data_IF_804455914967
#
_entry.id   IF_804455914967
#
_cell.length_a   1.000
_cell.length_b   1.000
_cell.length_c   1.000
_cell.angle_alpha   90.00
_cell.angle_beta   90.00
_cell.angle_gamma   90.00
#
_symmetry.space_group_name_H-M   'P 1'
#
loop_
_entity.id
_entity.type
_entity.pdbx_description
1 polymer ?
#
# COMPACT_ATOMS: atom_id res chain seq x y z
N UNK A 1 6.05 2.10 12.07
CA UNK A 1 5.83 2.30 10.69
C UNK A 1 4.17 1.79 10.85
N UNK A 2 2.72 2.48 10.60
CA UNK A 2 1.75 2.34 10.60
C UNK A 2 1.22 2.45 8.76
N UNK A 3 0.60 0.57 8.52
CA UNK A 3 0.13 0.30 7.42
C UNK A 3 -1.57 1.04 7.32
N UNK A 4 -2.40 1.13 6.49
CA UNK A 4 -3.98 0.53 6.83
C UNK A 4 -3.57 -0.83 6.71
N UNK A 5 -4.64 -1.11 7.04
CA UNK A 5 -4.95 -2.81 7.32
C UNK A 5 -5.85 -2.39 5.50
N UNK A 6 -5.65 -4.22 4.29
CA UNK A 6 -5.78 -4.18 2.94
C UNK A 6 -7.35 -3.54 3.26
N UNK A 7 -8.47 -3.94 3.19
CA UNK A 7 -9.68 -3.13 3.30
C UNK A 7 -9.78 -1.86 3.04
N UNK A 8 -9.18 -0.79 4.13
CA UNK A 8 -9.28 0.37 4.56
C UNK A 8 -9.27 1.56 3.41
N UNK A 9 -10.38 1.86 3.39
CA UNK A 9 -10.21 3.12 2.14
C UNK A 9 -11.00 4.41 2.38
N UNK A 10 -12.46 3.71 1.45
CA UNK A 10 -13.42 5.23 1.93
C UNK A 10 -15.03 4.83 2.11
N UNK A 11 -14.83 4.10 3.20
CA UNK A 11 -15.73 3.04 3.51
C UNK A 11 -16.82 4.54 4.12
N UNK A 12 -18.21 4.31 4.15
CA UNK A 12 -19.16 4.80 4.55
C UNK A 12 -18.96 5.70 5.64
N UNK A 13 -18.87 5.09 6.61
CA UNK A 13 -18.84 5.38 8.12
C UNK A 13 -17.02 5.52 8.57
N UNK A 14 -16.39 5.83 7.97
CA UNK A 14 -14.69 6.09 7.84
C UNK A 14 -14.39 6.77 6.34
N UNK A 15 -14.56 7.84 5.80
CA UNK A 15 -14.49 8.55 4.85
C UNK A 15 -12.72 8.75 4.95
N UNK A 16 -12.13 8.77 3.51
CA UNK A 16 -10.83 9.56 3.41
C UNK A 16 -10.99 10.48 3.39
N UNK A 17 -11.79 11.26 3.34
CA UNK A 17 -11.61 12.99 3.46
C UNK A 17 -11.74 13.54 4.84
N UNK A 18 -12.25 12.54 5.87
CA UNK A 18 -12.40 12.62 7.20
C UNK A 18 -10.92 12.44 8.13
N UNK A 19 -10.94 11.01 7.67
CA UNK A 19 -9.87 10.39 8.53
C UNK A 19 -8.30 10.71 8.21
N UNK A 20 -8.15 10.98 6.67
CA UNK A 20 -6.51 11.39 6.56
C UNK A 20 -6.28 12.70 7.30
N UNK A 21 -6.78 13.48 7.14
CA UNK A 21 -6.14 14.62 8.19
C UNK A 21 -6.42 14.45 9.07
N UNK A 22 -7.15 13.66 10.28
CA UNK A 22 -7.13 12.99 11.48
C UNK A 22 -5.59 12.25 11.74
N UNK A 23 -5.50 11.41 10.87
CA UNK A 23 -4.22 10.97 10.74
C UNK A 23 -3.06 11.66 10.81
N UNK A 24 -2.75 12.96 9.96
CA UNK A 24 -1.98 13.71 9.39
C UNK A 24 -1.49 14.32 10.92
N UNK A 25 -2.74 15.17 11.62
CA UNK A 25 -2.58 15.39 12.88
C UNK A 25 -2.17 14.83 14.01
N UNK A 26 -2.16 13.48 14.17
CA UNK A 26 -1.79 12.23 15.03
C UNK A 26 -0.34 12.17 14.90
N UNK A 27 -0.15 12.07 13.47
CA UNK A 27 1.16 11.53 13.13
C UNK A 27 2.63 12.73 13.60
N UNK A 28 1.64 14.04 13.41
CA UNK A 28 2.12 15.14 13.35
C UNK A 28 2.91 15.67 15.45
N UNK A 29 1.58 15.11 15.73
CA UNK A 29 1.77 15.04 17.55
C UNK A 29 3.02 14.05 17.72
N UNK A 30 2.98 12.59 17.42
CA UNK A 30 3.53 11.62 17.39
C UNK A 30 5.27 12.32 16.92
N UNK A 31 5.57 12.90 16.04
CA UNK A 31 6.53 13.17 15.18
C UNK A 31 7.29 14.32 16.39
N UNK A 32 6.55 15.47 16.89
CA UNK A 32 7.08 16.28 18.20
C UNK A 32 7.44 15.50 18.85
N UNK A 33 7.13 15.08 19.53
CA UNK A 33 7.18 14.10 20.38
C UNK A 33 8.31 13.28 20.80
N UNK A 34 8.58 12.21 19.23
CA UNK A 34 9.54 11.13 19.37
C UNK A 34 10.65 11.32 18.40
N UNK A 35 10.35 12.64 17.50
CA UNK A 35 11.33 12.95 16.04
C UNK A 35 10.56 11.83 15.16
N UNK A 36 10.29 10.59 15.07
CA UNK A 36 10.19 9.11 14.07
C UNK A 36 8.94 9.45 13.48
N UNK A 37 8.75 9.82 11.46
CA UNK A 37 7.84 9.84 11.13
C UNK A 37 8.47 8.76 10.38
N UNK A 38 6.77 7.91 9.96
CA UNK A 38 7.28 6.86 8.93
C UNK A 38 5.46 6.66 9.05
N UNK A 39 4.38 6.29 7.51
CA UNK A 39 3.63 5.93 7.16
C UNK A 39 2.82 5.54 5.84
N UNK A 40 2.14 4.65 5.55
CA UNK A 40 2.06 4.20 4.70
C UNK A 40 0.43 4.28 4.71
N UNK A 41 -0.16 4.90 3.58
CA UNK A 41 -1.43 5.07 2.89
C UNK A 41 -2.26 4.19 1.78
N UNK A 42 -3.34 3.50 2.27
CA UNK A 42 -3.74 2.79 1.03
C UNK A 42 -4.50 3.68 -0.10
N UNK A 43 -3.90 3.24 -1.38
CA UNK A 43 -4.88 4.12 -2.78
C UNK A 43 -5.48 3.14 -3.52
N UNK A 44 -5.20 1.82 -3.31
CA UNK A 44 -5.93 1.15 -4.10
C UNK A 44 -7.22 1.19 -4.94
N UNK A 45 -7.29 1.26 -6.22
CA UNK A 45 -9.32 1.66 -6.84
C UNK A 45 -8.94 0.87 -8.04
N UNK A 46 -10.26 0.63 -8.55
CA UNK A 46 -10.04 -0.33 -9.70
C UNK A 46 -9.86 0.78 -10.93
N UNK A 47 -10.56 2.17 -11.05
CA UNK A 47 -10.36 3.53 -11.51
C UNK A 47 -9.04 3.76 -11.85
N UNK A 48 -8.11 3.93 -12.64
CA UNK A 48 -6.79 4.79 -12.35
C UNK A 48 -6.83 6.26 -11.78
N UNK A 49 -7.83 6.88 -12.23
CA UNK A 49 -8.41 8.03 -12.32
C UNK A 49 -8.35 8.17 -10.53
N UNK A 50 -9.35 7.50 -10.01
CA UNK A 50 -9.68 7.35 -8.54
C UNK A 50 -8.03 7.33 -7.77
N UNK A 51 -7.64 6.22 -8.15
CA UNK A 51 -6.33 5.52 -7.79
C UNK A 51 -4.94 6.84 -7.40
N UNK A 52 -5.11 8.08 -8.43
CA UNK A 52 -4.11 9.10 -8.45
C UNK A 52 -4.83 10.01 -7.79
N UNK A 53 -6.03 10.65 -8.29
CA UNK A 53 -6.79 11.45 -6.65
C UNK A 53 -6.95 11.09 -5.79
N UNK A 54 -6.77 9.78 -4.75
CA UNK A 54 -6.55 9.40 -3.79
C UNK A 54 -4.79 9.83 -3.55
N UNK A 55 -4.27 9.33 -4.38
CA UNK A 55 -2.77 9.52 -4.16
C UNK A 55 -2.08 11.12 -4.24
N UNK A 56 -3.00 11.94 -4.81
CA UNK A 56 -3.09 13.43 -5.56
C UNK A 56 -3.61 13.50 -3.42
N UNK A 57 -4.66 13.63 -3.47
CA UNK A 57 -5.55 13.85 -1.86
C UNK A 57 -4.29 13.76 -0.92
N UNK A 58 -4.11 12.49 -0.37
CA UNK A 58 -2.90 11.92 0.99
C UNK A 58 -1.85 12.83 0.69
N UNK A 59 -0.92 13.04 -0.48
CA UNK A 59 -0.16 13.85 -0.60
C UNK A 59 -0.48 15.47 0.27
N UNK A 60 -1.30 15.67 -0.83
CA UNK A 60 -1.83 17.61 -0.13
C UNK A 60 -1.85 17.46 1.33
N UNK A 61 -2.60 16.55 1.79
CA UNK A 61 -3.24 16.12 3.32
C UNK A 61 -1.62 16.70 4.17
N UNK A 62 -0.76 15.82 3.51
CA UNK A 62 0.64 15.38 3.98
C UNK A 62 1.27 16.84 3.73
N UNK A 63 1.43 17.48 3.28
CA UNK A 63 2.14 18.23 2.99
C UNK A 63 3.96 18.36 3.46
N UNK A 64 4.55 19.17 3.86
CA UNK A 64 5.73 18.80 4.23
C UNK A 64 6.64 17.27 4.43
N UNK A 65 5.21 16.61 5.09
CA UNK A 65 5.07 15.18 5.79
C UNK A 65 5.40 14.32 4.88
N UNK A 66 5.07 14.47 3.35
CA UNK A 66 4.58 13.76 2.57
C UNK A 66 5.60 12.89 1.90
N UNK A 67 7.09 13.49 2.83
CA UNK A 67 8.64 12.38 2.01
C UNK A 67 8.32 11.13 2.68
N UNK A 68 7.80 10.94 4.36
CA UNK A 68 7.53 9.93 5.40
C UNK A 68 6.18 9.05 4.83
N UNK A 69 5.58 9.51 3.56
CA UNK A 69 4.57 8.63 3.39
C UNK A 69 4.66 7.42 2.00
N UNK A 70 4.40 6.37 2.59
CA UNK A 70 4.29 5.00 1.38
C UNK A 70 2.62 5.16 0.97
N UNK A 71 2.73 4.25 -0.48
CA UNK A 71 1.63 4.42 -1.11
C UNK A 71 1.62 2.53 -0.95
N UNK A 72 0.21 1.97 0.03
CA UNK A 72 -0.16 0.59 -0.04
C UNK A 72 -1.32 0.74 -1.19
N UNK A 73 -0.60 -0.34 -2.15
CA UNK A 73 -1.34 -1.30 -3.22
C UNK A 73 -1.41 -2.42 -3.33
N UNK A 74 -2.47 -2.84 -3.60
CA UNK A 74 -3.31 -5.02 -3.22
C UNK A 74 -2.82 -5.38 -5.12
N UNK A 75 -1.57 -4.91 -5.43
CA UNK A 75 -0.88 -6.01 -6.66
C UNK A 75 -1.61 -6.72 -6.83
N UNK A 76 -1.99 -7.71 -5.80
CA UNK A 76 -2.26 -9.21 -6.50
C UNK A 76 -3.74 -9.47 -7.03
N UNK A 77 -4.55 -8.41 -6.23
CA UNK A 77 -6.17 -8.41 -6.38
C UNK A 77 -6.58 -7.00 -7.49
N UNK A 78 -5.82 -6.04 -7.52
CA UNK A 78 -5.89 -4.99 -8.43
C UNK A 78 -4.95 -4.94 -9.61
N UNK A 79 -4.42 -6.11 -10.10
CA UNK A 79 -3.37 -6.47 -11.07
C UNK A 79 -2.19 -5.46 -11.31
N UNK A 80 -1.44 -5.75 -11.82
CA UNK A 80 0.27 -4.71 -12.37
C UNK A 80 -0.30 -3.55 -12.54
N UNK A 81 -1.35 -3.14 -13.61
CA UNK A 81 -1.79 -2.27 -13.76
C UNK A 81 -2.05 -1.10 -12.62
N UNK A 82 -2.54 -1.71 -11.67
CA UNK A 82 -2.64 -0.50 -9.96
C UNK A 82 -1.44 -0.40 -9.90
N UNK A 83 -0.46 -1.63 -10.06
CA UNK A 83 1.31 -1.16 -9.06
C UNK A 83 2.05 -0.07 -10.17
N UNK A 84 1.57 -0.79 -11.62
CA UNK A 84 2.11 0.57 -12.16
C UNK A 84 2.04 1.86 -13.04
N UNK A 85 0.45 2.41 -12.23
CA UNK A 85 -0.24 3.75 -12.76
C UNK A 85 0.15 4.69 -11.47
N UNK A 86 0.48 4.35 -10.59
CA UNK A 86 0.97 4.95 -9.02
C UNK A 86 2.16 5.38 -9.51
N UNK A 87 3.26 4.33 -9.81
CA UNK A 87 4.83 4.33 -10.29
C UNK A 87 5.23 5.22 -11.04
N UNK A 88 4.37 5.39 -11.92
CA UNK A 88 4.67 6.81 -13.20
C UNK A 88 3.67 7.57 -13.14
N UNK A 89 2.82 8.17 -11.92
CA UNK A 89 2.30 9.18 -11.32
C UNK A 89 2.74 10.14 -10.48
N UNK A 90 2.91 9.04 -9.47
CA UNK A 90 3.20 9.79 -8.11
C UNK A 90 5.08 9.18 -7.75
N UNK A 91 5.54 9.67 -8.73
CA UNK A 91 6.71 9.37 -8.87
C UNK A 91 7.86 10.07 -7.45
N UNK A 92 8.38 9.29 -6.96
CA UNK A 92 9.75 9.35 -5.97
C UNK A 92 8.85 8.81 -4.49
N UNK A 93 7.33 8.68 -4.74
CA UNK A 93 6.69 7.82 -3.03
C UNK A 93 7.51 6.21 -3.22
N UNK A 94 7.36 5.67 -1.96
CA UNK A 94 7.45 4.80 -1.64
C UNK A 94 6.80 3.90 -1.87
N UNK A 95 6.16 2.14 -3.08
CA UNK A 95 5.06 1.36 -3.40
C UNK A 95 5.15 0.31 -2.81
N UNK A 96 4.40 -0.09 -1.51
CA UNK A 96 4.44 -1.06 -0.82
C UNK A 96 3.07 -2.19 -1.21
N UNK A 97 3.77 -2.83 -1.83
CA UNK A 97 2.86 -3.92 -2.45
C UNK A 97 2.31 -5.22 -1.51
N UNK A 98 0.70 -5.24 -1.77
CA UNK A 98 0.17 -5.99 -0.66
C UNK A 98 -0.20 -7.19 -1.27
N UNK A 99 -0.22 -8.17 -0.91
CA UNK A 99 -0.85 -9.41 -1.80
C UNK A 99 -1.60 -10.09 -1.41
N UNK A 100 -2.65 -9.91 -1.28
CA UNK A 100 -4.12 -9.85 -0.67
C UNK A 100 -4.57 -11.06 -1.79
N UNK A 101 -4.79 -12.23 -1.29
CA UNK A 101 -5.28 -13.18 -2.29
C UNK A 101 -4.56 -14.07 -3.13
N UNK A 102 -2.77 -13.96 -2.67
CA UNK A 102 -2.19 -14.51 -3.72
C UNK A 102 -2.03 -15.98 -3.56
N UNK A 103 -2.62 -16.73 -1.89
CA UNK A 103 -2.51 -17.78 -1.63
C UNK A 103 -3.44 -18.62 -2.47
N UNK A 104 -4.90 -18.15 -3.63
CA UNK A 104 -5.38 -19.16 -4.56
C UNK A 104 -4.08 -19.51 -5.73
N UNK A 105 -3.13 -19.25 -6.21
CA UNK A 105 -2.44 -19.80 -6.69
C UNK A 105 -0.99 -19.68 -6.10
N UNK A 106 -0.70 -19.38 -4.88
CA UNK A 106 0.85 -19.68 -4.49
C UNK A 106 0.62 -20.63 -3.41
N UNK A 107 -0.15 -21.11 -2.71
CA UNK A 107 -0.52 -22.19 -2.07
C UNK A 107 0.35 -23.30 -2.20
N UNK A 108 1.23 -24.18 -1.56
CA UNK A 108 1.64 -25.37 -1.64
C UNK A 108 0.73 -26.19 -2.17
N UNK A 109 -0.71 -26.09 -1.29
CA UNK A 109 -1.51 -26.86 -1.91
C UNK A 109 -2.07 -26.94 -3.05
N UNK A 110 -1.93 -25.65 -3.88
CA UNK A 110 -2.17 -25.86 -5.43
C UNK A 110 -0.69 -26.20 -6.18
N UNK A 111 -1.25 -27.10 -7.10
CA UNK A 111 -0.30 -27.74 -7.84
C UNK A 111 -0.62 -27.13 -9.14
N UNK A 112 -0.59 -25.81 -9.46
CA UNK A 112 -0.45 -25.04 -10.57
C UNK A 112 -0.50 -23.44 -10.12
N UNK A 113 -0.30 -22.72 -11.54
CA UNK A 113 0.31 -21.35 -11.45
C UNK A 113 1.58 -21.32 -10.92
N UNK A 114 1.99 -20.54 -9.90
CA UNK A 114 3.41 -19.90 -9.40
C UNK A 114 3.58 -19.93 -7.88
N UNK A 115 4.41 -19.74 -8.02
CA UNK A 115 5.14 -19.77 -6.66
C UNK A 115 5.17 -18.36 -5.53
N UNK A 116 4.84 -18.14 -3.99
CA UNK A 116 5.49 -16.63 -3.80
C UNK A 116 6.40 -16.77 -4.20
N UNK A 117 7.34 -16.91 -4.29
CA UNK A 117 9.00 -16.70 -4.88
C UNK A 117 8.83 -16.31 -6.08
N UNK A 118 8.04 -16.73 -7.10
CA UNK A 118 8.37 -16.07 -8.58
C UNK A 118 6.95 -14.96 -8.64
N UNK A 119 6.08 -14.68 -7.69
CA UNK A 119 4.92 -13.42 -7.38
C UNK A 119 6.43 -12.43 -6.61
N UNK A 120 6.90 -12.60 -5.29
CA UNK A 120 7.93 -11.37 -5.48
C UNK A 120 8.97 -11.11 -5.99
N UNK A 121 9.40 -11.90 -6.92
CA UNK A 121 10.24 -11.30 -7.99
C UNK A 121 9.52 -11.06 -9.15
N UNK A 122 8.28 -10.97 -9.47
CA UNK A 122 7.59 -9.87 -10.37
C UNK A 122 7.37 -8.82 -9.80
N UNK A 123 6.87 -8.80 -8.51
CA UNK A 123 6.72 -7.48 -7.77
C UNK A 123 7.96 -6.85 -7.92
N UNK A 124 9.16 -7.11 -7.93
CA UNK A 124 10.54 -6.45 -7.58
C UNK A 124 10.72 -5.75 -9.32
N UNK A 125 10.32 -6.61 -10.77
CA UNK A 125 10.18 -6.50 -11.33
C UNK A 125 9.35 -5.18 -11.94
N UNK A 126 8.35 -5.45 -11.49
CA UNK A 126 6.82 -3.74 -11.24
C UNK A 126 7.48 -2.49 -10.50
N UNK A 127 8.55 -2.26 -10.43
CA UNK A 127 9.10 -1.45 -9.16
C UNK A 127 8.56 -1.25 -8.23
N UNK A 128 8.02 -1.94 -7.78
CA UNK A 128 7.56 -2.06 -6.31
C UNK A 128 8.73 -1.84 -4.88
N UNK A 129 8.66 -0.95 -4.21
CA UNK A 129 10.04 -0.49 -2.93
C UNK A 129 9.99 -1.48 -2.14
N UNK A 130 8.83 -2.62 -1.70
CA UNK A 130 8.65 -3.27 -0.96
C UNK A 130 7.46 -4.39 -1.13
N UNK A 131 7.66 -5.41 -0.83
CA UNK A 131 5.93 -6.29 -0.98
C UNK A 131 5.98 -7.24 0.07
N UNK A 132 5.09 -7.90 0.82
CA UNK A 132 5.03 -9.21 1.74
C UNK A 132 6.02 -10.26 1.35
N UNK A 133 6.40 -10.19 2.04
CA UNK A 133 6.98 -12.26 1.63
C UNK A 133 5.98 -13.14 2.79
N UNK A 134 5.93 -12.78 3.66
CA UNK A 134 5.49 -14.17 4.72
C UNK A 134 6.28 -14.41 5.73
N UNK A 135 5.64 -14.96 7.15
CA UNK A 135 5.89 -14.95 8.03
C UNK A 135 6.97 -16.06 8.13
N UNK A 136 7.42 -16.65 7.13
CA UNK A 136 8.86 -17.99 6.80
C UNK A 136 7.91 -19.17 8.21
N UNK A 137 6.57 -18.86 7.97
CA UNK A 137 6.17 -20.08 9.35
C UNK A 137 6.22 -19.97 10.70
N UNK A 138 6.71 -18.70 11.23
CA UNK A 138 6.76 -18.28 12.29
C UNK A 138 5.30 -16.92 12.77
N UNK A 139 4.12 -17.22 11.65
CA UNK A 139 3.26 -16.25 12.18
C UNK A 139 2.13 -17.46 11.73
N UNK A 140 0.74 -16.71 11.45
CA UNK A 140 -0.64 -17.65 10.75
C UNK A 140 -0.76 -17.89 9.17
N UNK A 141 0.26 -17.30 8.54
CA UNK A 141 0.37 -17.62 7.03
C UNK A 141 1.87 -17.88 7.09
#
# INVERSE_FOLDING_TARGET
FIKNDEPQGNQPFCQMSEVTPEVVKTLSAAIKETGVANLSAKSTADNTAEKIARGKYILAQFGPLSKNCAFLVDGYVADGTAVTAPSRNLLKKCLHCHRAGHGSATSPQKQRDYTAFVHTKLSCAQVTSGSLVGAMSYGKM
#
